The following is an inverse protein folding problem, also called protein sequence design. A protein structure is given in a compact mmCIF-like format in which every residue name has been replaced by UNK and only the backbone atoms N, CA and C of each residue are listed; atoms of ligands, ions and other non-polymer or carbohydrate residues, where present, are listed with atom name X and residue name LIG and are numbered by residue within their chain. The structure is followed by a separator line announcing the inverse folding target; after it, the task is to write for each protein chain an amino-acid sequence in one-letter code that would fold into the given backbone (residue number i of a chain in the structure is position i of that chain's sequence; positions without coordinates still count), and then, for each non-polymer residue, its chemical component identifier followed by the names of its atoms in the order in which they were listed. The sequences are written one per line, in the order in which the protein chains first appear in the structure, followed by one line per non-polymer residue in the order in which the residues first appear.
data_IF_925986536926
#
_entry.id   IF_925986536926
#
_cell.length_a   1.000
_cell.length_b   1.000
_cell.length_c   1.000
_cell.angle_alpha   90.00
_cell.angle_beta   90.00
_cell.angle_gamma   90.00
#
_symmetry.space_group_name_H-M   'P 1'
#
loop_
_entity.id
_entity.type
_entity.pdbx_description
1 polymer ?
#
# COMPACT_ATOMS: atom_id res chain seq x y z
N UNK A 1 -7.87 -12.79 26.32
CA UNK A 1 -7.34 -12.81 25.09
C UNK A 1 -7.09 -10.79 24.97
N UNK A 2 -5.94 -10.41 24.58
CA UNK A 2 -5.66 -9.09 24.04
C UNK A 2 -6.30 -8.30 23.89
N UNK A 3 -6.82 -8.74 22.34
CA UNK A 3 -7.57 -7.98 21.41
C UNK A 3 -9.14 -8.00 21.65
N UNK A 4 -9.76 -9.19 23.13
CA UNK A 4 -11.25 -9.14 22.51
C UNK A 4 -11.40 -10.30 21.45
N UNK A 5 -12.67 -10.62 21.10
CA UNK A 5 -13.31 -10.94 20.42
C UNK A 5 -12.90 -10.50 18.31
N UNK A 6 -13.54 -11.46 17.40
CA UNK A 6 -13.24 -10.79 16.03
C UNK A 6 -14.63 -9.77 15.80
N UNK A 7 -15.55 -10.08 16.81
CA UNK A 7 -17.25 -9.28 16.33
C UNK A 7 -16.94 -8.50 17.75
N UNK A 8 -16.26 -8.56 18.72
CA UNK A 8 -16.51 -7.10 20.05
C UNK A 8 -15.42 -6.25 19.07
N UNK A 9 -14.39 -6.50 19.00
CA UNK A 9 -13.50 -5.29 17.38
C UNK A 9 -14.34 -5.04 16.30
N UNK A 10 -15.23 -5.40 15.76
CA UNK A 10 -15.96 -4.79 14.89
C UNK A 10 -17.10 -3.47 15.83
N UNK A 11 -17.66 -4.17 16.87
CA UNK A 11 -18.51 -3.35 17.03
C UNK A 11 -17.94 -2.10 17.99
N UNK A 12 -16.43 -2.41 18.43
CA UNK A 12 -15.78 -0.72 18.65
C UNK A 12 -14.80 -0.54 17.47
N UNK A 13 -15.13 -0.74 16.80
CA UNK A 13 -14.34 -0.03 15.65
C UNK A 13 -14.57 1.35 15.50
N UNK A 14 -16.29 1.81 15.30
CA UNK A 14 -16.19 2.80 15.38
C UNK A 14 -16.07 3.95 16.42
N UNK A 15 -16.12 3.39 17.77
CA UNK A 15 -15.95 3.89 18.45
C UNK A 15 -14.04 4.68 18.66
N UNK A 16 -13.56 3.84 18.57
CA UNK A 16 -12.14 3.77 18.39
C UNK A 16 -11.85 4.65 17.41
N UNK A 17 -12.36 4.75 16.18
CA UNK A 17 -12.06 5.62 15.34
C UNK A 17 -12.31 6.96 15.13
N UNK A 18 -13.84 7.36 16.00
CA UNK A 18 -14.50 8.32 16.45
C UNK A 18 -13.51 8.90 17.48
N UNK A 19 -13.12 7.87 18.42
CA UNK A 19 -11.77 8.53 19.25
C UNK A 19 -10.51 9.72 19.00
N UNK A 20 -10.13 8.89 17.27
CA UNK A 20 -8.49 9.06 16.89
C UNK A 20 -9.25 10.29 16.15
N UNK A 21 -10.54 10.63 15.91
CA UNK A 21 -11.08 12.16 15.28
C UNK A 21 -10.99 13.08 16.18
N UNK A 22 -12.08 12.81 17.57
CA UNK A 22 -11.71 13.62 18.76
C UNK A 22 -10.64 13.83 18.99
N UNK A 23 -9.71 13.02 19.56
CA UNK A 23 -8.09 13.43 20.19
C UNK A 23 -7.36 14.46 18.83
N UNK A 24 -7.39 14.09 17.60
CA UNK A 24 -6.83 14.46 16.50
C UNK A 24 -7.76 15.32 15.54
N UNK A 25 -8.04 15.97 15.63
CA UNK A 25 -8.92 16.61 15.26
C UNK A 25 -8.68 17.27 13.86
N UNK A 26 -9.52 16.77 12.93
CA UNK A 26 -8.96 16.95 10.92
C UNK A 26 -8.93 16.19 10.50
N UNK A 27 -8.77 14.80 11.50
CA UNK A 27 -8.25 13.35 10.96
C UNK A 27 -9.96 12.81 10.28
N UNK A 28 -9.63 12.26 9.44
CA UNK A 28 -10.68 11.91 8.34
C UNK A 28 -10.89 10.34 8.37
N UNK A 29 -12.63 10.02 8.79
CA UNK A 29 -12.98 9.21 8.70
C UNK A 29 -13.96 8.88 7.98
N UNK A 30 -14.90 8.02 6.91
CA UNK A 30 -15.46 8.33 6.41
C UNK A 30 -16.19 6.45 6.21
N UNK A 31 -16.92 6.32 6.05
CA UNK A 31 -17.89 4.65 5.99
C UNK A 31 -18.95 4.95 5.00
N UNK A 32 -19.11 3.53 4.79
CA UNK A 32 -19.93 3.11 3.36
C UNK A 32 -20.43 1.63 4.33
N UNK A 33 -21.86 1.80 4.85
CA UNK A 33 -22.36 0.57 5.46
C UNK A 33 -22.92 -0.07 4.33
N UNK A 34 -23.14 -1.68 4.65
CA UNK A 34 -24.22 -2.61 3.88
C UNK A 34 -25.56 -2.20 4.63
N UNK A 35 -26.54 -3.04 3.63
CA UNK A 35 -27.73 -3.40 4.35
C UNK A 35 -27.52 -3.31 5.50
N UNK A 36 -28.25 -2.90 6.56
CA UNK A 36 -28.89 -3.58 7.95
C UNK A 36 -29.13 -4.51 8.45
N UNK A 37 -28.34 -5.40 9.04
CA UNK A 37 -29.25 -6.62 9.55
C UNK A 37 -30.07 -6.41 10.21
N UNK A 38 -31.76 -7.08 9.67
CA UNK A 38 -32.71 -6.86 10.17
C UNK A 38 -33.11 -7.58 11.54
N UNK A 39 -32.17 -8.47 12.34
CA UNK A 39 -32.25 -9.04 13.19
C UNK A 39 -32.02 -8.17 14.33
N UNK A 40 -30.52 -7.46 14.48
CA UNK A 40 -30.05 -6.15 15.12
C UNK A 40 -30.39 -4.97 14.76
N UNK A 41 -31.16 -4.50 13.82
CA UNK A 41 -31.19 -3.31 13.60
C UNK A 41 -29.68 -2.58 13.12
N UNK A 42 -28.69 -3.47 13.27
CA UNK A 42 -27.62 -3.23 13.16
C UNK A 42 -26.84 -2.60 11.79
N UNK A 43 -25.85 -1.86 11.54
CA UNK A 43 -24.96 -2.02 10.08
C UNK A 43 -24.16 -2.64 9.96
N UNK A 44 -24.07 -3.29 8.49
CA UNK A 44 -22.90 -4.34 8.55
C UNK A 44 -21.88 -3.38 7.80
N UNK A 45 -20.79 -4.16 8.34
CA UNK A 45 -19.26 -2.79 7.63
C UNK A 45 -19.74 -3.44 6.02
N UNK A 46 -19.18 -2.60 5.23
CA UNK A 46 -18.74 -2.47 4.20
C UNK A 46 -17.65 -1.87 4.02
N UNK A 47 -17.51 -1.00 3.51
CA UNK A 47 -16.26 0.20 4.44
C UNK A 47 -16.06 1.42 5.03
N UNK A 48 -14.36 1.12 5.68
CA UNK A 48 -14.29 2.45 6.37
C UNK A 48 -12.75 2.77 5.75
N UNK A 49 -12.89 3.94 5.45
CA UNK A 49 -11.49 5.00 4.98
C UNK A 49 -10.99 5.71 6.37
N UNK A 50 -9.92 5.88 6.58
CA UNK A 50 -9.21 7.40 7.66
C UNK A 50 -8.31 7.57 6.83
N UNK A 51 -7.59 9.00 7.52
CA UNK A 51 -6.74 9.61 7.00
C UNK A 51 -6.22 10.48 7.94
N UNK A 52 -5.11 10.44 8.60
CA UNK A 52 -4.84 11.38 9.81
C UNK A 52 -3.77 12.72 9.42
N UNK A 53 -4.59 13.45 9.79
CA UNK A 53 -4.50 15.20 9.82
C UNK A 53 -3.04 15.41 9.39
N UNK A 54 -2.03 14.60 10.26
CA UNK A 54 -0.38 15.31 10.31
C UNK A 54 -0.38 14.68 8.63
N UNK A 55 -1.27 13.64 8.40
CA UNK A 55 0.18 13.08 7.01
C UNK A 55 -1.20 13.78 5.52
N UNK A 56 -2.29 14.32 6.09
CA UNK A 56 -3.10 15.01 5.08
C UNK A 56 -2.09 16.59 4.55
N UNK A 57 -1.82 16.97 6.07
CA UNK A 57 -1.01 18.57 6.00
C UNK A 57 0.00 18.17 5.37
N UNK A 58 0.91 17.30 5.51
CA UNK A 58 2.01 17.05 4.71
C UNK A 58 2.25 16.85 3.48
N UNK A 59 1.30 15.63 3.19
CA UNK A 59 1.31 15.77 1.59
C UNK A 59 1.27 16.79 0.63
N UNK A 60 1.14 18.20 1.44
CA UNK A 60 1.19 19.37 0.49
C UNK A 60 2.53 19.67 -0.07
N UNK A 61 3.16 19.43 0.89
CA UNK A 61 5.17 19.02 0.30
C UNK A 61 5.43 18.34 0.29
N UNK A 62 5.35 16.89 -0.32
CA UNK A 62 5.59 15.82 -1.14
C UNK A 62 5.47 15.89 -2.53
N UNK A 63 6.31 15.06 -3.44
CA UNK A 63 5.70 14.79 -4.52
C UNK A 63 4.48 14.85 -5.26
N UNK A 64 3.93 15.38 -5.80
CA UNK A 64 2.70 15.17 -6.38
C UNK A 64 2.47 13.71 -7.11
N UNK A 65 2.55 12.34 -6.29
CA UNK A 65 2.48 11.18 -6.85
C UNK A 65 1.57 10.42 -5.67
N UNK A 66 1.28 9.84 -5.78
CA UNK A 66 0.21 8.96 -4.79
C UNK A 66 0.66 7.67 -5.26
N UNK A 67 0.93 6.34 -4.59
CA UNK A 67 0.97 5.01 -4.73
C UNK A 67 -0.37 4.58 -4.36
N UNK A 68 -0.94 3.68 -4.68
CA UNK A 68 -1.94 2.50 -4.07
C UNK A 68 -1.91 1.24 -4.68
N UNK A 69 -1.71 0.62 -2.88
CA UNK A 69 -1.75 -0.79 -3.00
C UNK A 69 -3.01 -1.43 -2.31
N UNK A 70 -3.35 -2.87 -2.29
CA UNK A 70 -4.30 -3.90 -1.78
C UNK A 70 -3.90 -4.77 -1.11
N UNK A 71 -4.05 -5.27 0.17
CA UNK A 71 -3.75 -6.19 0.76
C UNK A 71 -4.84 -6.93 1.43
N UNK A 72 -4.53 -8.58 1.36
CA UNK A 72 -5.63 -9.32 2.27
C UNK A 72 -4.84 -9.01 3.50
N UNK A 73 -6.49 -9.01 4.57
CA UNK A 73 -6.38 -9.06 5.91
C UNK A 73 -6.74 -11.19 6.36
N UNK A 74 -5.96 -11.72 7.02
CA UNK A 74 -5.99 -12.60 7.21
C UNK A 74 -6.69 -12.84 8.77
N UNK A 75 -8.16 -12.17 8.98
CA UNK A 75 -8.86 -12.42 9.98
C UNK A 75 -10.10 -12.87 9.31
N UNK A 76 -11.00 -13.70 10.80
CA UNK A 76 -11.87 -14.36 10.81
C UNK A 76 -12.89 -14.05 9.04
N UNK A 77 -13.29 -12.72 9.11
CA UNK A 77 -13.79 -12.00 7.75
C UNK A 77 -13.27 -11.85 6.58
N UNK A 78 -12.02 -12.07 6.31
CA UNK A 78 -11.24 -12.13 5.08
C UNK A 78 -11.35 -11.01 4.16
N UNK A 79 -11.59 -9.68 4.83
CA UNK A 79 -11.24 -8.26 4.29
C UNK A 79 -9.61 -8.27 3.75
N UNK A 80 -10.11 -6.83 3.04
CA UNK A 80 -8.90 -6.22 2.52
C UNK A 80 -8.90 -5.01 3.08
N UNK A 81 -7.37 -4.64 2.84
CA UNK A 81 -6.93 -3.20 3.49
C UNK A 81 -6.62 -2.28 1.72
N UNK A 82 -7.00 -1.27 1.79
CA UNK A 82 -6.55 -0.28 1.14
C UNK A 82 -5.34 0.58 1.15
N UNK A 83 -4.25 0.93 0.81
CA UNK A 83 -2.85 1.89 1.16
C UNK A 83 -2.72 2.82 0.46
N UNK A 84 -2.84 4.21 0.39
CA UNK A 84 -2.34 4.86 -0.32
C UNK A 84 -1.26 5.48 0.24
N UNK A 85 -0.06 6.00 -0.16
CA UNK A 85 1.03 6.91 0.14
C UNK A 85 1.96 7.63 -0.86
N UNK A 86 2.11 8.56 -0.41
CA UNK A 86 3.43 9.37 -1.00
C UNK A 86 4.76 9.18 -0.78
N UNK A 87 5.77 10.16 -1.19
CA UNK A 87 7.08 10.13 -1.42
C UNK A 87 7.87 11.96 -0.69
N UNK A 88 8.16 12.12 -0.25
CA UNK A 88 8.75 13.38 -0.15
C UNK A 88 9.88 13.68 -0.64
N UNK A 89 10.58 14.81 -0.67
CA UNK A 89 11.63 15.37 -1.76
C UNK A 89 13.22 14.51 -0.94
N UNK A 90 12.93 13.81 0.05
CA UNK A 90 14.33 13.19 0.80
C UNK A 90 13.61 11.06 0.36
N UNK A 91 13.20 11.07 -0.30
CA UNK A 91 12.81 9.57 -0.90
C UNK A 91 12.17 8.82 0.01
N UNK A 92 11.24 9.63 1.15
CA UNK A 92 10.56 9.47 2.21
C UNK A 92 9.42 8.75 2.16
N UNK A 93 8.86 7.71 2.82
CA UNK A 93 7.26 7.13 2.89
C UNK A 93 6.39 7.70 3.43
N UNK A 94 5.63 8.47 3.10
CA UNK A 94 4.51 9.10 4.30
C UNK A 94 2.97 8.34 3.71
N UNK A 95 2.92 7.80 4.50
CA UNK A 95 1.42 6.94 4.41
C UNK A 95 0.43 8.17 4.46
N UNK A 96 -0.60 7.72 3.86
CA UNK A 96 -1.29 9.45 3.45
C UNK A 96 -3.19 8.47 4.13
N UNK A 97 -3.73 7.61 3.46
CA UNK A 97 -4.29 7.26 3.91
C UNK A 97 -4.45 5.52 3.92
N UNK A 98 -5.91 5.17 4.62
CA UNK A 98 -5.73 3.48 4.63
C UNK A 98 -7.38 3.27 4.34
N UNK A 99 -7.83 2.26 4.18
CA UNK A 99 -9.11 1.44 4.21
C UNK A 99 -9.46 0.28 4.27
N UNK A 100 -10.35 -0.10 5.00
CA UNK A 100 -10.92 -1.63 4.74
C UNK A 100 -12.55 -1.81 4.16
N UNK A 101 -11.84 -3.22 3.57
CA UNK A 101 -12.97 -3.42 2.97
C UNK A 101 -13.43 -4.47 2.46
N UNK A 102 -14.20 -5.48 2.10
CA UNK A 102 -14.86 -6.42 1.92
C UNK A 102 -14.09 -7.16 0.88
N UNK A 103 -13.97 -6.54 -0.33
CA UNK A 103 -13.25 -7.22 -1.81
C UNK A 103 -12.70 -6.07 -2.24
N UNK A 104 -11.51 -6.58 -3.08
CA UNK A 104 -10.99 -5.27 -3.97
C UNK A 104 -12.13 -5.87 -5.42
N UNK A 105 -12.74 -5.10 -5.22
CA UNK A 105 -13.82 -4.99 -6.44
C UNK A 105 -14.06 -3.16 -7.17
N UNK A 106 -14.72 -3.26 -8.28
CA UNK A 106 -14.30 -2.36 -9.17
C UNK A 106 -15.23 -1.05 -7.74
N UNK A 107 -16.16 -1.60 -7.43
CA UNK A 107 -16.83 -0.45 -6.49
C UNK A 107 -15.99 0.08 -5.32
N UNK A 108 -14.99 -1.14 -4.62
CA UNK A 108 -14.37 -0.80 -3.46
C UNK A 108 -13.18 0.51 -4.01
N UNK A 109 -12.57 -0.05 -5.60
CA UNK A 109 -11.47 1.34 -5.23
C UNK A 109 -12.24 1.97 -6.26
N UNK A 110 -13.19 2.61 -6.73
CA UNK A 110 -13.94 3.50 -7.32
C UNK A 110 -14.40 4.83 -5.79
N UNK A 111 -14.65 3.69 -4.98
CA UNK A 111 -15.05 4.53 -3.41
C UNK A 111 -13.59 4.96 -2.80
N UNK A 112 -12.55 4.09 -3.12
CA UNK A 112 -11.18 4.26 -1.96
C UNK A 112 -10.74 5.76 -2.85
N UNK A 113 -10.85 5.61 -4.23
CA UNK A 113 -10.02 6.75 -5.10
C UNK A 113 -10.77 8.03 -4.60
N UNK A 114 -12.46 8.21 -4.91
CA UNK A 114 -13.25 9.08 -4.62
C UNK A 114 -12.60 9.72 -3.43
N UNK A 115 -12.60 9.13 -1.95
CA UNK A 115 -12.00 9.60 -1.13
C UNK A 115 -10.57 10.42 -0.84
N UNK A 116 -9.92 9.88 -1.57
CA UNK A 116 -8.44 10.49 -1.94
C UNK A 116 -8.79 11.92 -2.29
N UNK A 117 -9.18 11.46 -3.49
CA UNK A 117 -9.92 12.60 -4.66
C UNK A 117 -10.57 14.30 -3.50
N UNK A 118 -11.32 13.89 -2.75
CA UNK A 118 -11.99 14.40 -2.06
C UNK A 118 -11.19 14.95 -0.87
N UNK A 119 -10.55 13.83 -0.21
CA UNK A 119 -9.75 14.11 1.59
C UNK A 119 -8.18 14.59 1.34
N UNK A 120 -7.97 13.65 0.54
CA UNK A 120 -5.92 14.08 0.37
C UNK A 120 -5.89 14.79 -0.76
N UNK A 121 -6.45 14.77 -2.04
CA UNK A 121 -6.05 15.77 -3.31
C UNK A 121 -6.57 17.47 -3.34
N UNK A 122 -7.83 17.35 -3.06
CA UNK A 122 -8.52 18.81 -2.17
C UNK A 122 -8.30 19.67 -3.45
N UNK A 123 -8.95 18.95 -4.66
CA UNK A 123 -8.21 19.92 -5.75
C UNK A 123 -6.77 20.01 -6.46
N UNK A 124 -5.91 20.16 -5.89
CA UNK A 124 -4.45 19.80 -6.54
C UNK A 124 -4.30 19.19 -7.91
N UNK A 125 -3.89 19.86 -8.63
CA UNK A 125 -4.04 19.64 -9.85
C UNK A 125 -2.36 19.15 -9.92
N UNK A 126 -1.98 17.93 -11.17
CA UNK A 126 -0.82 17.15 -11.25
C UNK A 126 -0.46 16.43 -10.68
N UNK A 127 -1.93 15.64 -10.12
CA UNK A 127 -0.97 13.85 -9.70
C UNK A 127 -1.08 12.91 -10.49
N UNK A 128 0.09 12.14 -10.13
CA UNK A 128 0.40 11.00 -11.19
C UNK A 128 0.50 9.72 -9.80
N UNK A 129 -0.84 8.95 -10.65
CA UNK A 129 -0.98 8.11 -9.65
C UNK A 129 -0.55 6.51 -9.98
N UNK A 130 0.53 5.91 -9.07
CA UNK A 130 0.86 4.48 -9.53
C UNK A 130 0.21 3.72 -8.89
N UNK A 131 -0.25 2.55 -9.42
CA UNK A 131 -1.45 1.56 -9.23
C UNK A 131 -0.27 0.29 -10.20
N UNK A 132 -1.09 -1.16 -9.19
CA UNK A 132 -1.49 -2.03 -10.42
C UNK A 132 -2.33 -2.11 -11.52
N UNK A 133 -1.84 -2.72 -12.21
CA UNK A 133 -2.82 -2.99 -13.79
C UNK A 133 -3.83 -4.06 -13.33
N UNK A 134 -4.51 -3.58 -11.91
CA UNK A 134 -5.82 -5.04 -12.22
C UNK A 134 -6.78 -4.06 -12.95
N UNK A 135 -7.76 -4.92 -13.21
CA UNK A 135 -8.50 -4.39 -14.40
C UNK A 135 -9.91 -3.66 -13.72
N UNK A 136 -10.60 -3.78 -12.06
CA UNK A 136 -10.85 -3.10 -11.22
C UNK A 136 -10.57 -1.70 -11.04
N UNK A 137 -8.92 -1.66 -11.14
CA UNK A 137 -8.74 -0.25 -10.61
C UNK A 137 -8.10 0.55 -11.95
N UNK A 138 -8.15 0.15 -13.27
CA UNK A 138 -7.80 1.05 -14.15
C UNK A 138 -8.96 1.00 -15.06
N UNK A 139 -10.37 0.37 -14.35
CA UNK A 139 -11.66 0.86 -14.88
C UNK A 139 -12.06 2.17 -13.24
N UNK A 140 -11.59 1.94 -12.27
CA UNK A 140 -12.32 3.06 -11.33
C UNK A 140 -11.00 4.04 -11.41
N UNK A 141 -10.26 4.13 -12.27
CA UNK A 141 -9.62 5.55 -11.99
C UNK A 141 -9.99 6.28 -13.51
N UNK A 142 -10.46 5.43 -14.71
CA UNK A 142 -11.17 6.23 -15.78
C UNK A 142 -12.01 7.32 -15.46
N UNK A 143 -12.58 6.34 -13.97
CA UNK A 143 -14.11 7.43 -13.22
C UNK A 143 -13.77 8.15 -12.33
N UNK A 144 -12.51 8.92 -12.33
CA UNK A 144 -11.88 9.38 -11.27
C UNK A 144 -11.08 10.87 -12.31
N UNK A 145 -11.59 12.02 -12.65
CA UNK A 145 -11.07 13.01 -13.20
C UNK A 145 -10.11 13.31 -12.37
N UNK A 146 -9.42 13.33 -11.16
CA UNK A 146 -8.33 14.28 -10.57
C UNK A 146 -7.08 13.36 -10.99
N UNK A 147 -7.16 12.15 -11.22
CA UNK A 147 -6.47 10.56 -11.97
C UNK A 147 -6.10 10.57 -13.48
N UNK A 148 -6.81 11.63 -14.28
CA UNK A 148 -6.85 11.66 -15.71
C UNK A 148 -6.54 13.31 -16.45
N UNK A 149 -5.82 12.90 -17.44
CA UNK A 149 -5.62 14.14 -18.22
C UNK A 149 -7.04 15.45 -18.06
N UNK A 150 -7.11 16.53 -17.71
CA UNK A 150 -5.99 17.52 -17.58
C UNK A 150 -5.35 17.53 -16.58
N UNK A 151 -6.44 16.87 -15.52
CA UNK A 151 -6.02 17.35 -14.24
C UNK A 151 -5.25 16.57 -13.09
N UNK A 152 -4.76 14.90 -14.28
CA UNK A 152 -3.25 14.30 -13.44
C UNK A 152 -3.42 12.90 -14.21
N UNK A 153 -2.58 12.37 -13.78
CA UNK A 153 -1.91 10.71 -14.94
C UNK A 153 -2.39 9.41 -13.82
N UNK A 154 -2.46 8.74 -14.49
CA UNK A 154 -2.08 7.53 -14.10
C UNK A 154 -1.15 6.40 -14.61
N UNK A 155 -0.30 6.02 -13.83
CA UNK A 155 1.21 5.29 -14.30
C UNK A 155 0.53 3.52 -13.40
N UNK A 156 1.35 2.52 -14.33
CA UNK A 156 1.56 1.39 -14.20
C UNK A 156 2.93 1.17 -12.97
N UNK A 157 2.46 0.27 -11.84
CA UNK A 157 3.71 -0.21 -11.24
C UNK A 157 4.63 -0.79 -12.37
N UNK A 158 5.74 -0.64 -12.94
CA UNK A 158 6.76 -1.35 -13.99
C UNK A 158 7.04 -2.97 -13.51
N UNK A 159 6.88 -3.09 -11.57
CA UNK A 159 7.06 -4.67 -11.00
C UNK A 159 6.24 -5.81 -11.71
N UNK A 160 4.77 -4.32 -11.48
CA UNK A 160 3.26 -5.62 -11.96
C UNK A 160 3.33 -5.67 -13.52
N UNK A 161 3.55 -4.93 -13.94
CA UNK A 161 3.88 -4.92 -15.52
C UNK A 161 4.24 -6.21 -15.72
N UNK A 162 5.74 -6.23 -15.41
CA UNK A 162 6.91 -7.49 -15.64
C UNK A 162 6.60 -8.81 -14.68
N UNK A 163 5.80 -8.67 -13.87
CA UNK A 163 4.85 -9.62 -13.23
C UNK A 163 3.37 -10.23 -14.04
N UNK A 164 3.22 -9.07 -14.47
CA UNK A 164 2.03 -9.94 -15.36
C UNK A 164 2.41 -10.60 -16.61
N UNK A 165 3.56 -9.76 -17.38
CA UNK A 165 4.33 -10.64 -18.48
C UNK A 165 4.94 -11.22 -18.39
N UNK A 166 5.46 -11.87 -16.98
CA UNK A 166 6.11 -13.19 -16.72
C UNK A 166 4.97 -14.16 -16.46
N UNK A 167 3.92 -13.88 -15.88
CA UNK A 167 3.01 -15.31 -15.56
C UNK A 167 2.27 -15.27 -16.83
N UNK A 168 2.28 -14.74 -18.05
CA UNK A 168 1.95 -15.42 -19.24
C UNK A 168 3.08 -15.94 -20.38
N UNK A 169 4.32 -15.53 -20.04
CA UNK A 169 5.62 -15.65 -21.29
C UNK A 169 6.27 -16.81 -20.16
N UNK A 170 6.22 -16.77 -18.76
CA UNK A 170 7.31 -17.32 -18.06
C UNK A 170 8.71 -17.86 -18.34
N UNK A 171 9.14 -16.73 -18.60
CA UNK A 171 10.71 -17.08 -19.34
C UNK A 171 11.54 -15.29 -18.78
N UNK A 172 12.52 -15.87 -18.20
CA UNK A 172 13.57 -14.93 -17.03
C UNK A 172 14.35 -13.97 -18.05
N UNK A 173 15.07 -14.48 -19.29
CA UNK A 173 15.31 -13.67 -20.31
C UNK A 173 14.55 -12.57 -20.69
N UNK A 174 13.06 -12.95 -20.89
CA UNK A 174 11.94 -11.69 -21.51
C UNK A 174 11.46 -10.98 -19.75
N UNK A 175 11.33 -11.21 -18.83
CA UNK A 175 11.26 -10.80 -17.73
C UNK A 175 12.37 -9.59 -17.49
N UNK A 176 13.82 -9.94 -17.89
CA UNK A 176 14.59 -8.84 -17.62
C UNK A 176 14.85 -8.10 -18.36
N UNK A 177 14.20 -8.08 -20.18
CA UNK A 177 14.33 -7.28 -20.74
C UNK A 177 13.12 -6.36 -20.83
N UNK A 178 11.66 -6.99 -20.33
CA UNK A 178 10.65 -6.40 -19.83
C UNK A 178 11.00 -5.04 -18.83
N UNK A 179 11.91 -5.49 -17.66
CA UNK A 179 12.19 -4.44 -16.67
C UNK A 179 13.03 -3.98 -17.38
N UNK A 180 14.27 -4.33 -18.38
CA UNK A 180 15.04 -3.20 -18.59
C UNK A 180 14.66 -2.11 -19.81
N UNK A 181 13.45 -2.65 -20.72
CA UNK A 181 12.50 -1.34 -21.42
C UNK A 181 11.99 -0.76 -20.67
N UNK A 182 11.27 -1.10 -19.78
CA UNK A 182 10.63 0.03 -18.75
C UNK A 182 11.33 0.72 -17.75
N UNK A 183 12.11 0.80 -17.73
CA UNK A 183 13.23 1.35 -17.01
C UNK A 183 13.80 2.42 -17.76
N UNK A 184 14.40 2.40 -18.53
CA UNK A 184 15.08 3.01 -19.49
C UNK A 184 14.29 4.40 -19.91
N UNK A 185 15.12 5.36 -19.47
CA UNK A 185 14.84 6.81 -20.33
C UNK A 185 15.09 7.07 -21.15
N UNK A 186 16.14 6.84 -22.54
CA UNK A 186 16.32 7.41 -23.32
C UNK A 186 15.61 6.11 -24.62
N UNK A 187 14.74 7.10 -25.76
CA UNK A 187 13.81 6.48 -26.71
C UNK A 187 15.07 5.49 -27.55
N UNK A 188 16.01 5.98 -27.63
CA UNK A 188 16.81 5.14 -28.33
C UNK A 188 17.12 3.86 -28.26
N UNK A 189 17.66 3.92 -26.80
CA UNK A 189 17.71 2.64 -26.14
C UNK A 189 16.72 1.86 -25.69
N UNK A 190 15.23 2.23 -25.36
CA UNK A 190 14.09 1.87 -25.41
C UNK A 190 13.62 1.05 -27.05
N UNK A 191 13.52 1.58 -27.76
CA UNK A 191 13.54 1.08 -29.33
C UNK A 191 14.32 -0.01 -29.58
N UNK A 192 15.97 0.28 -29.35
CA UNK A 192 16.50 -1.33 -29.32
C UNK A 192 16.48 -2.17 -28.72
N UNK A 193 15.67 -1.69 -27.40
CA UNK A 193 15.69 -3.11 -26.38
C UNK A 193 13.54 -3.78 -26.81
N UNK A 194 12.86 -3.14 -27.27
CA UNK A 194 12.21 -3.69 -27.88
C UNK A 194 11.94 -4.39 -29.22
N UNK A 195 13.30 -4.28 -29.85
CA UNK A 195 13.70 -4.74 -31.38
C UNK A 195 14.49 -5.97 -30.65
N UNK A 196 14.85 -5.99 -29.88
CA UNK A 196 15.74 -7.27 -28.64
C UNK A 196 14.83 -8.56 -28.16
N UNK A 197 13.68 -7.94 -27.73
CA UNK A 197 12.37 -8.41 -27.52
C UNK A 197 11.47 -9.16 -28.50
N UNK A 198 11.60 -8.40 -29.76
CA UNK A 198 11.13 -8.93 -31.05
C UNK A 198 11.22 -9.82 -31.51
N UNK A 199 12.40 -10.07 -31.87
CA UNK A 199 13.91 -10.72 -32.55
C UNK A 199 13.68 -12.43 -31.30
N UNK A 200 13.49 -12.02 -30.17
CA UNK A 200 13.09 -13.48 -29.54
C UNK A 200 11.56 -14.00 -29.22
N UNK A 201 11.22 -12.93 -29.38
CA UNK A 201 9.33 -13.25 -29.40
C UNK A 201 8.11 -12.28 -29.78
N UNK A 202 7.92 -12.19 -30.95
CA UNK A 202 6.76 -11.43 -31.86
C UNK A 202 5.66 -10.94 -31.03
N UNK A 203 5.34 -12.07 -30.38
CA UNK A 203 4.23 -12.23 -28.86
C UNK A 203 4.19 -11.67 -27.94
N UNK A 204 5.51 -11.82 -27.63
CA UNK A 204 5.59 -10.72 -26.21
C UNK A 204 6.21 -9.30 -26.83
N UNK A 205 6.71 -9.00 -27.64
CA UNK A 205 6.62 -7.75 -28.24
C UNK A 205 5.10 -7.19 -28.53
N UNK A 206 4.28 -7.95 -28.84
CA UNK A 206 2.88 -7.33 -29.65
C UNK A 206 2.23 -7.39 -27.67
N UNK A 207 2.33 -7.83 -26.89
CA UNK A 207 1.97 -7.67 -25.33
C UNK A 207 2.54 -6.69 -24.75
N UNK A 208 3.67 -6.13 -24.97
CA UNK A 208 4.23 -4.90 -24.28
C UNK A 208 3.19 -3.61 -25.43
N UNK A 209 3.53 -3.46 -26.52
CA UNK A 209 3.40 -2.65 -27.40
C UNK A 209 1.72 -2.12 -27.61
N UNK A 210 0.66 -3.37 -26.97
CA UNK A 210 -0.48 -3.05 -26.91
C UNK A 210 -0.89 -2.55 -25.26
N UNK A 211 0.39 -1.87 -24.52
CA UNK A 211 0.38 -1.06 -23.34
C UNK A 211 0.51 0.38 -24.08
N UNK A 212 -0.13 1.29 -23.60
CA UNK A 212 0.34 2.42 -24.12
C UNK A 212 1.49 2.83 -23.11
N UNK A 213 2.53 2.98 -23.99
CA UNK A 213 3.66 3.23 -23.40
C UNK A 213 4.02 4.57 -22.03
N UNK A 214 3.64 5.29 -22.44
CA UNK A 214 3.31 6.63 -21.32
C UNK A 214 2.62 5.58 -20.02
N UNK A 215 2.32 4.52 -19.80
CA UNK A 215 1.69 4.39 -18.55
C UNK A 215 2.84 3.38 -17.49
N UNK A 216 3.67 2.97 -18.61
CA UNK A 216 4.44 1.93 -17.76
C UNK A 216 6.44 1.92 -18.56
N UNK A 217 6.58 2.73 -19.40
CA UNK A 217 7.84 3.21 -19.45
C UNK A 217 8.58 4.59 -18.68
N UNK A 218 9.68 4.48 -18.78
CA UNK A 218 10.69 5.85 -18.01
C UNK A 218 10.35 6.81 -19.06
N UNK A 219 11.27 6.22 -20.18
CA UNK A 219 11.39 6.92 -21.19
C UNK A 219 10.07 7.79 -21.96
N UNK A 220 8.96 7.29 -22.18
CA UNK A 220 7.56 8.05 -22.30
C UNK A 220 7.09 8.40 -21.35
N UNK A 221 7.07 8.82 -20.20
CA UNK A 221 6.02 8.74 -18.56
C UNK A 221 6.05 10.48 -19.31
N UNK A 222 6.51 11.49 -19.25
CA UNK A 222 7.03 12.83 -19.58
C UNK A 222 7.64 13.86 -17.55
N UNK A 223 8.33 12.72 -17.05
CA UNK A 223 8.42 13.01 -16.06
C UNK A 223 7.44 13.08 -14.70
N UNK A 224 6.07 12.51 -15.21
CA UNK A 224 5.24 12.56 -14.18
C UNK A 224 5.32 11.84 -12.85
N UNK A 225 6.55 10.77 -13.21
CA UNK A 225 6.39 9.82 -12.47
C UNK A 225 8.04 9.90 -11.32
N UNK A 226 8.12 11.36 -11.40
CA UNK A 226 10.10 11.51 -10.71
C UNK A 226 10.30 10.31 -10.20
N UNK A 227 10.79 9.58 -11.28
CA UNK A 227 11.91 8.54 -11.41
C UNK A 227 11.12 7.38 -10.15
N UNK A 228 10.07 7.34 -9.82
CA UNK A 228 9.48 6.49 -9.33
C UNK A 228 8.48 5.61 -9.98
N UNK A 229 9.26 4.24 -10.62
CA UNK A 229 9.03 3.17 -11.48
C UNK A 229 7.67 2.02 -10.88
N UNK A 230 7.82 1.84 -9.45
CA UNK A 230 7.01 1.18 -8.98
C UNK A 230 6.25 1.76 -7.26
N UNK A 231 5.69 0.57 -7.07
CA UNK A 231 4.60 1.10 -5.70
C UNK A 231 5.55 0.96 -4.68
N UNK A 232 6.75 0.63 -4.68
CA UNK A 232 7.63 -0.04 -3.22
C UNK A 232 6.43 0.96 -2.19
N UNK A 233 6.39 2.02 -2.06
CA UNK A 233 5.98 2.98 -0.92
C UNK A 233 5.06 2.35 -0.59
N UNK A 234 3.81 1.91 -1.37
CA UNK A 234 2.41 1.84 -0.11
C UNK A 234 2.61 0.10 -0.39
N UNK A 235 3.88 -0.63 -0.74
CA UNK A 235 4.24 -2.25 -0.86
C UNK A 235 5.12 -1.99 0.77
N UNK A 236 5.87 -0.77 0.71
CA UNK A 236 7.03 -1.07 2.24
C UNK A 236 5.91 -0.86 3.55
N UNK A 237 4.99 0.00 3.36
CA UNK A 237 3.61 -0.04 4.24
C UNK A 237 2.99 -0.82 4.66
N UNK A 238 2.78 -1.58 3.56
CA UNK A 238 2.12 -2.89 3.62
C UNK A 238 2.73 -4.02 3.84
N UNK A 239 4.17 -4.10 3.97
CA UNK A 239 4.99 -4.56 4.65
C UNK A 239 5.28 -4.64 6.14
N UNK A 240 5.31 -3.15 6.92
CA UNK A 240 5.46 -2.82 8.08
C UNK A 240 4.08 -3.74 8.92
N UNK A 241 3.24 -3.67 8.36
CA UNK A 241 1.94 -3.81 8.24
C UNK A 241 1.67 -5.42 8.33
N UNK A 242 2.63 -6.09 8.06
CA UNK A 242 2.76 -7.68 7.81
C UNK A 242 2.03 -8.44 9.03
N UNK A 243 2.23 -8.34 10.04
CA UNK A 243 2.39 -8.86 11.23
C UNK A 243 0.81 -8.47 11.99
N UNK A 244 0.35 -6.88 11.50
CA UNK A 244 -1.19 -6.68 11.78
C UNK A 244 -1.96 -7.19 11.43
N UNK A 245 -1.93 -7.93 10.28
CA UNK A 245 -2.57 -8.34 9.09
C UNK A 245 -3.52 -9.54 9.56
N UNK A 246 -3.18 -9.93 10.88
CA UNK A 246 -3.73 -11.39 11.75
C UNK A 246 -4.58 -10.78 12.78
N UNK A 247 -4.80 -9.28 12.74
CA UNK A 247 -4.94 -9.17 14.25
C UNK A 247 -6.60 -8.24 13.94
N UNK A 248 -7.46 -8.04 15.16
CA UNK A 248 -8.99 -7.89 15.23
C UNK A 248 -8.83 -6.61 14.34
N UNK A 249 -10.20 -5.78 13.28
CA UNK A 249 -10.18 -4.62 13.07
C UNK A 249 -9.40 -3.06 13.83
N UNK A 250 -10.10 -3.25 14.63
CA UNK A 250 -10.15 -2.28 15.66
C UNK A 250 -8.46 -2.09 15.68
N UNK A 251 -7.51 -3.56 15.75
CA UNK A 251 -6.16 -3.40 16.21
C UNK A 251 -5.36 -2.75 15.30
N UNK A 252 -5.81 -3.31 14.25
CA UNK A 252 -5.52 -3.26 12.70
C UNK A 252 -5.32 -1.55 12.35
N UNK A 253 -6.72 -0.80 12.81
CA UNK A 253 -6.71 1.14 12.82
C UNK A 253 -5.46 1.16 13.93
N UNK A 254 -5.74 0.80 15.40
CA UNK A 254 -4.78 1.50 16.14
C UNK A 254 -3.42 0.94 16.27
N UNK A 255 -3.17 0.21 15.23
CA UNK A 255 -1.90 -0.16 14.85
C UNK A 255 -1.19 0.96 13.54
N UNK A 256 -2.14 1.19 12.44
CA UNK A 256 -1.91 2.03 12.02
C UNK A 256 -1.53 3.64 12.11
N UNK A 257 -2.42 4.27 13.70
CA UNK A 257 -2.16 5.45 14.76
C UNK A 257 -0.28 5.12 15.02
N UNK A 258 -0.14 4.34 15.82
CA UNK A 258 0.49 4.08 16.63
C UNK A 258 1.95 3.88 15.19
N UNK A 259 2.24 3.46 14.61
CA UNK A 259 3.40 3.34 13.37
C UNK A 259 2.96 5.00 12.48
N UNK A 260 1.64 5.62 12.51
CA UNK A 260 2.08 6.98 11.81
C UNK A 260 2.54 8.03 13.69
N UNK A 261 2.39 7.64 14.59
CA UNK A 261 3.10 8.22 15.43
C UNK A 261 4.43 8.54 15.66
N UNK A 262 4.63 6.91 15.68
CA UNK A 262 6.51 6.53 15.47
C UNK A 262 7.32 7.16 14.42
N UNK A 263 6.50 6.74 12.90
CA UNK A 263 7.15 7.65 11.67
C UNK A 263 7.57 8.65 12.11
N UNK A 264 6.50 9.52 12.33
CA UNK A 264 6.62 11.26 12.49
C UNK A 264 7.42 11.63 13.70
N UNK A 265 7.23 11.21 14.58
CA UNK A 265 8.88 10.95 15.67
C UNK A 265 10.01 10.82 15.35
N UNK A 266 10.10 9.55 14.87
CA UNK A 266 11.38 9.25 14.39
C UNK A 266 11.82 9.43 12.48
N UNK A 267 10.89 10.49 11.77
CA UNK A 267 11.08 11.39 10.85
C UNK A 267 11.94 12.34 11.02
N UNK A 268 13.03 12.50 11.19
CA UNK A 268 14.58 12.98 10.96
C UNK A 268 14.35 14.91 10.83
N UNK A 269 13.08 14.98 11.28
CA UNK A 269 13.46 16.80 11.39
C UNK A 269 14.35 17.24 12.53
N UNK A 270 15.07 16.68 13.28
CA UNK A 270 15.70 17.06 14.12
C UNK A 270 17.54 16.17 13.64
N UNK A 271 17.68 15.89 12.80
CA UNK A 271 18.85 15.12 12.15
C UNK A 271 19.60 15.90 11.21
N UNK A 272 18.55 16.79 10.34
CA UNK A 272 18.49 17.42 8.72
C UNK A 272 19.16 18.50 9.22
N UNK A 273 18.98 19.51 10.04
CA UNK A 273 19.47 20.94 10.51
C UNK A 273 20.63 20.83 11.14
N UNK A 274 21.63 20.33 10.64
CA UNK A 274 23.07 20.00 10.95
C UNK A 274 23.83 19.66 10.06
N UNK A 275 23.64 19.47 8.70
CA UNK A 275 24.88 18.79 7.79
C UNK A 275 25.15 19.83 6.60
N UNK A 276 24.17 20.12 6.12
CA UNK A 276 24.26 20.82 4.47
C UNK A 276 23.53 22.15 4.10
N UNK A 277 24.65 22.55 4.20
CA UNK A 277 24.33 24.31 3.25
C UNK A 277 24.60 24.28 1.84
N UNK A 278 24.07 23.79 1.03
CA UNK A 278 23.92 24.16 -0.46
C UNK A 278 22.92 24.15 -1.50
N UNK A 279 22.88 25.44 -1.84
CA UNK A 279 22.22 26.04 -2.71
C UNK A 279 22.49 25.59 -4.35
N UNK A 280 20.88 25.45 -5.14
CA UNK A 280 20.70 25.37 -6.54
C UNK A 280 19.34 25.79 -6.70
N UNK A 281 19.26 26.96 -6.38
CA UNK A 281 17.59 27.68 -6.58
C UNK A 281 16.84 28.16 -7.71
N UNK A 282 17.09 27.29 -8.85
CA UNK A 282 16.54 27.40 -10.01
C UNK A 282 16.12 26.03 -10.70
N UNK A 283 16.32 25.01 -10.88
CA UNK A 283 15.98 23.87 -11.34
C UNK A 283 15.56 22.65 -10.51
N UNK A 284 15.31 22.67 -8.98
CA UNK A 284 14.97 21.52 -8.33
C UNK A 284 13.38 22.05 -7.75
N UNK A 285 12.60 21.16 -7.99
CA UNK A 285 11.03 20.94 -7.68
C UNK A 285 10.48 21.58 -6.12
N UNK A 286 10.07 22.20 -5.83
CA UNK A 286 9.67 22.98 -4.29
C UNK A 286 9.79 21.97 -3.46
N UNK A 287 9.48 20.36 -3.74
CA UNK A 287 9.23 19.43 -2.98
C UNK A 287 10.64 19.22 -2.07
N UNK A 288 11.80 19.45 -2.69
CA UNK A 288 13.31 19.09 -2.38
C UNK A 288 13.50 20.54 -2.05
N UNK A 289 12.84 21.38 -1.04
CA UNK A 289 13.16 22.51 -0.96
C UNK A 289 13.49 22.14 1.09
N UNK A 290 14.09 22.36 1.85
CA UNK A 290 14.62 21.80 3.23
C UNK A 290 13.04 22.40 3.78
N UNK A 291 12.70 23.50 3.87
CA UNK A 291 11.35 23.90 4.28
C UNK A 291 10.13 22.83 4.19
N UNK A 292 10.33 23.03 2.44
CA UNK A 292 9.33 21.56 2.55
C UNK A 292 9.45 19.77 3.00
N UNK A 293 10.36 19.45 3.47
CA UNK A 293 10.66 18.48 4.27
C UNK A 293 10.45 18.59 5.94
N UNK A 294 10.98 19.74 6.09
CA UNK A 294 10.71 20.50 7.42
C UNK A 294 8.89 20.41 7.64
N UNK A 295 8.58 20.97 6.73
CA UNK A 295 6.72 21.59 6.93
C UNK A 295 6.18 19.51 6.76
N UNK A 296 6.52 18.85 5.73
CA UNK A 296 6.08 17.24 6.27
C UNK A 296 5.58 16.48 6.84
N UNK A 297 6.31 17.27 7.97
CA UNK A 297 6.17 16.27 9.16
C UNK A 297 6.32 17.01 10.92
N UNK A 298 5.83 18.55 10.19
CA UNK A 298 6.12 19.33 11.35
C UNK A 298 4.65 19.23 12.45
N UNK A 299 3.77 18.71 11.88
CA UNK A 299 3.00 18.18 12.74
C UNK A 299 2.86 17.04 13.71
N UNK A 300 1.86 17.56 14.56
CA UNK A 300 1.89 16.31 15.93
C UNK A 300 0.43 15.61 16.07
N UNK A 301 0.42 14.16 16.40
CA UNK A 301 -0.45 13.51 16.43
C UNK A 301 -0.47 13.45 18.32
N UNK A 302 -1.78 13.79 18.76
CA UNK A 302 -2.12 14.32 20.05
C UNK A 302 -2.47 12.73 20.54
N UNK A 303 -2.18 12.74 21.96
CA UNK A 303 -2.25 11.37 22.85
C UNK A 303 -4.10 11.34 22.36
N UNK A 304 -4.26 9.87 22.62
CA UNK A 304 -5.64 9.34 23.00
C UNK A 304 -6.16 8.77 24.48
N UNK A 305 -7.25 9.56 25.16
CA UNK A 305 -7.03 8.92 26.37
C UNK A 305 -7.76 7.92 26.35
N UNK A 306 -8.10 7.01 27.49
CA UNK A 306 -8.63 5.59 27.75
C UNK A 306 -9.85 5.59 27.55
N UNK A 307 -10.17 4.33 26.47
CA UNK A 307 -11.56 3.97 26.36
C UNK A 307 -12.52 4.62 27.35
N UNK A 308 -12.96 4.53 28.02
CA UNK A 308 -13.79 5.64 29.47
C UNK A 308 -14.09 6.61 29.37
N UNK A 309 -13.15 8.17 28.25
CA UNK A 309 -13.39 9.10 27.50
C UNK A 309 -14.06 9.18 26.27
N UNK A 310 -14.05 7.73 25.59
CA UNK A 310 -14.61 7.82 24.48
C UNK A 310 -15.92 7.81 24.01
N UNK A 311 -16.49 8.49 23.46
CA UNK A 311 -18.12 8.97 23.11
C UNK A 311 -18.61 7.25 22.11
N UNK A 312 -19.95 7.35 22.49
CA UNK A 312 -20.65 6.25 22.09
C UNK A 312 -21.07 6.81 20.85
N UNK A 313 -20.88 5.57 19.61
CA UNK A 313 -21.13 5.82 18.30
C UNK A 313 -22.69 5.99 18.19
N UNK A 314 -22.90 6.61 17.06
CA UNK A 314 -24.34 7.12 16.81
C UNK A 314 -25.19 5.63 15.99
N UNK A 315 -24.12 4.89 15.62
CA UNK A 315 -24.50 3.34 15.08
C UNK A 315 -23.47 2.17 15.69
N UNK A 316 -24.24 1.26 15.50
CA UNK A 316 -23.44 -0.13 15.60
C UNK A 316 -23.42 -0.35 14.60
N UNK A 317 -22.10 -1.60 14.35
CA UNK A 317 -20.95 -2.16 13.81
C UNK A 317 -21.34 -3.68 13.77
N UNK A 318 -21.96 -4.59 12.50
CA UNK A 318 -21.62 -5.97 12.59
C UNK A 318 -20.89 -6.42 11.25
N UNK A 319 -20.91 -7.82 11.63
CA UNK A 319 -19.93 -8.72 10.26
C UNK A 319 -21.42 -9.18 9.77
N UNK A 320 -20.79 -9.05 8.51
CA UNK A 320 -21.95 -9.89 7.03
C UNK A 320 -22.08 -11.37 7.55
N UNK A 321 -22.93 -11.78 7.90
CA UNK A 321 -23.46 -12.85 8.45
C UNK A 321 -23.30 -13.88 7.25
N UNK A 322 -23.59 -13.43 6.51
CA UNK A 322 -23.76 -14.49 5.32
C UNK A 322 -22.24 -15.39 5.10
N UNK A 323 -21.16 -14.54 5.57
CA UNK A 323 -19.60 -15.00 5.35
C UNK A 323 -19.65 -16.56 6.18
N UNK A 324 -19.37 -17.54 5.24
CA UNK A 324 -19.65 -18.97 5.95
C UNK A 324 -18.27 -19.12 6.78
N UNK A 325 -17.80 -19.50 7.74
CA UNK A 325 -16.86 -19.72 8.54
C UNK A 325 -16.53 -21.38 8.35
N UNK A 326 -15.45 -21.40 7.65
CA UNK A 326 -14.86 -22.77 7.07
C UNK A 326 -14.49 -23.00 8.90
N UNK A 327 -15.41 -24.60 9.01
CA UNK A 327 -14.62 -24.76 10.66
C UNK A 327 -14.07 -25.65 10.78
N UNK A 328 -12.95 -26.06 9.67
CA UNK A 328 -12.16 -27.20 9.56
C UNK A 328 -10.78 -26.14 9.19
N UNK A 329 -9.74 -26.60 9.92
CA UNK A 329 -8.32 -26.37 9.99
C UNK A 329 -7.61 -27.31 8.71
N UNK A 330 -8.67 -27.35 7.81
CA UNK A 330 -7.86 -27.79 6.40
C UNK A 330 -7.20 -26.81 5.96
N UNK A 331 -5.88 -26.99 5.40
CA UNK A 331 -4.73 -26.03 4.36
C UNK A 331 -6.16 -25.81 3.12
N UNK A 332 -6.35 -24.74 2.94
CA UNK A 332 -6.73 -24.13 2.02
C UNK A 332 -6.07 -24.20 1.47
N UNK A 333 -6.12 -25.26 -0.03
CA UNK A 333 -5.76 -24.91 -1.59
C UNK A 333 -5.82 -23.79 -1.56
N UNK A 334 -4.31 -23.19 -1.62
CA UNK A 334 -4.64 -21.71 -2.73
C UNK A 334 -4.70 -21.99 -4.38
N UNK A 335 -5.92 -21.32 -4.90
CA UNK A 335 -6.00 -20.91 -6.12
C UNK A 335 -5.20 -19.56 -6.39
N UNK A 336 -4.17 -19.24 -5.60
CA UNK A 336 -3.95 -17.94 -5.85
C UNK A 336 -2.22 -18.34 -6.58
N UNK A 337 -1.71 -17.92 -7.78
CA UNK A 337 -0.23 -17.51 -8.16
C UNK A 337 0.58 -17.38 -7.66
N UNK A 338 1.55 -18.12 -6.57
CA UNK A 338 2.58 -17.78 -5.68
C UNK A 338 3.60 -16.52 -6.45
N UNK A 339 3.76 -15.81 -5.37
CA UNK A 339 4.79 -14.79 -5.61
C UNK A 339 5.80 -14.68 -5.07
N UNK A 340 7.34 -13.99 -5.83
CA UNK A 340 8.27 -13.61 -5.48
C UNK A 340 8.34 -13.87 -3.99
N UNK A 341 7.50 -13.03 -2.73
CA UNK A 341 7.47 -12.93 -1.64
C UNK A 341 7.39 -14.63 -1.07
N UNK A 342 6.68 -15.03 -1.48
CA UNK A 342 6.43 -16.63 -1.27
C UNK A 342 7.51 -17.50 -1.42
N UNK A 343 8.59 -17.37 -2.84
CA UNK A 343 9.38 -17.90 -3.03
C UNK A 343 10.58 -17.88 -2.44
N UNK A 344 10.95 -16.42 -1.78
CA UNK A 344 11.57 -15.91 -0.74
C UNK A 344 11.45 -16.74 0.38
N UNK A 345 10.55 -16.98 1.09
CA UNK A 345 10.35 -17.54 2.35
C UNK A 345 10.54 -18.98 1.89
N UNK A 346 10.19 -19.55 1.31
CA UNK A 346 10.68 -21.18 0.71
C UNK A 346 11.44 -21.17 0.55
N UNK A 347 12.33 -20.22 0.18
CA UNK A 347 13.74 -20.51 -0.05
C UNK A 347 14.77 -20.48 1.37
N UNK A 348 14.31 -19.41 2.30
CA UNK A 348 15.04 -18.85 3.53
C UNK A 348 14.29 -20.34 4.49
N UNK A 349 13.29 -20.86 4.16
CA UNK A 349 12.97 -21.99 4.92
C UNK A 349 13.64 -23.06 4.60
N UNK A 350 13.71 -23.56 3.36
CA UNK A 350 14.47 -24.81 3.26
C UNK A 350 15.80 -24.56 3.91
N UNK A 351 16.88 -23.15 3.53
CA UNK A 351 18.23 -22.88 4.01
C UNK A 351 17.64 -23.22 5.11
N UNK A 352 17.18 -22.45 6.35
CA UNK A 352 16.93 -23.20 7.38
C UNK A 352 16.91 -24.05 8.26
N UNK A 353 15.51 -24.97 7.36
CA UNK A 353 15.48 -26.48 7.64
C UNK A 353 17.05 -27.13 6.43
N UNK A 354 17.92 -27.27 6.33
CA UNK A 354 19.14 -27.37 5.96
C UNK A 354 19.88 -27.21 6.82
N UNK A 355 20.04 -26.18 7.35
CA UNK A 355 21.41 -25.76 8.87
C UNK A 355 20.53 -26.11 9.53
N UNK A 356 19.30 -26.30 9.86
CA UNK A 356 19.20 -27.26 11.31
C UNK A 356 19.91 -28.55 11.24
N UNK A 357 19.41 -29.26 9.71
CA UNK A 357 19.85 -30.73 9.85
C UNK A 357 21.16 -31.00 9.64
N UNK A 358 21.76 -30.01 9.20
CA UNK A 358 23.83 -30.01 9.39
C UNK A 358 24.08 -29.96 10.79
N UNK A 359 23.46 -29.18 11.71
CA UNK A 359 24.05 -29.04 12.92
C UNK A 359 23.18 -30.06 14.42
N UNK A 360 23.02 -31.12 13.21
CA UNK A 360 22.78 -32.45 14.46
C UNK A 360 23.64 -33.99 13.96
N UNK A 361 24.09 -33.46 13.20
CA UNK A 361 25.23 -34.83 12.56
C UNK A 361 26.70 -34.53 13.41
N UNK A 362 26.95 -33.09 14.34
CA UNK A 362 28.34 -33.27 14.84
C UNK A 362 28.02 -33.30 15.94
N UNK A 363 28.39 -33.97 17.03
CA UNK A 363 28.72 -34.39 18.25
C UNK A 363 29.67 -35.64 18.77
N UNK A 364 30.53 -35.17 18.88
CA UNK A 364 31.82 -36.24 19.02
C UNK A 364 31.53 -37.18 20.51
N UNK A 365 31.10 -38.35 20.82
CA UNK A 365 31.12 -39.10 21.78
C UNK A 365 32.20 -38.80 22.81
N UNK A 366 31.93 -38.22 23.83
CA UNK A 366 33.56 -38.34 24.44
C UNK A 366 33.72 -40.02 24.82
N UNK A 367 34.93 -40.50 24.91
CA UNK A 367 35.75 -41.54 24.98
C UNK A 367 35.72 -42.00 26.45
N UNK A 368 35.33 -43.18 27.28
CA UNK A 368 35.70 -43.36 28.45
C UNK A 368 37.22 -43.81 28.40
N UNK A 369 37.91 -43.18 29.84
CA UNK A 369 39.14 -44.01 30.14
C UNK A 369 39.07 -43.79 31.35
N UNK A 370 38.90 -45.58 31.68
CA UNK A 370 39.35 -45.91 33.22
C UNK A 370 37.88 -46.29 33.95
#
# INVERSE_FOLDING_TARGET
MIYGTWESSVQKLPKHLGALQKYNPGTIVEWQHKARDTSTGAYVIGYVFWAFKPCIEGFQHCHNLISVDGTHLYTKYKHKMLIAAAMDGNQQVLHLAFAIIDEESLLSWKWFLRQLSRHIIRGRRGICLISDRHAGITRAVRECPDFMPPNGVHRYCLRHVCSNFNSKYKNVVLKDLCWRVGSEYQIRKFNRIMEEIKSQSLEAFQWLDRIDKEKWTASHDGGWRCEILTINMSKCINGVLKGARRLPLTAIAEMTFQRSVHYFRESHAQKVCAVFMINAASMVKDCYDIMSYKNTYSKSFEPVHSEDYWDVPGFELVHDPTIRISSRPGRNQTTRIHKEMDWAQRSARQQAQQRNSSTQSDVPVPGSQD
#
